data_IF_282173597315
#
_entry.id   IF_282173597315
#
_cell.length_a   1.000
_cell.length_b   1.000
_cell.length_c   1.000
_cell.angle_alpha   90.00
_cell.angle_beta   90.00
_cell.angle_gamma   90.00
#
_symmetry.space_group_name_H-M   'P 1'
#
loop_
_entity.id
_entity.type
_entity.pdbx_description
1 polymer ?
#
# COMPACT_ATOMS: atom_id res chain seq x y z
N UNK A 1 35.66 -76.14 28.91
CA UNK A 1 34.98 -76.26 27.93
C UNK A 1 33.72 -75.50 27.36
N UNK A 2 33.30 -75.05 26.43
CA UNK A 2 33.36 -73.14 26.23
C UNK A 2 31.81 -73.35 25.97
N UNK A 3 30.99 -71.89 25.93
CA UNK A 3 30.31 -71.92 25.06
C UNK A 3 29.46 -70.15 25.78
N UNK A 4 30.22 -68.95 24.86
CA UNK A 4 30.18 -67.70 24.99
C UNK A 4 28.70 -67.16 24.77
N UNK A 5 27.84 -65.96 25.64
CA UNK A 5 27.99 -64.27 25.26
C UNK A 5 26.65 -63.91 25.48
N UNK A 6 27.83 -62.69 26.48
CA UNK A 6 26.66 -61.33 25.66
C UNK A 6 26.04 -60.70 26.48
N UNK A 7 25.98 -59.80 27.57
CA UNK A 7 25.21 -58.67 27.51
C UNK A 7 24.20 -57.93 28.85
N UNK A 8 25.01 -56.63 29.03
CA UNK A 8 24.16 -55.49 29.88
C UNK A 8 23.37 -55.81 31.25
N UNK A 9 23.40 -54.85 31.96
CA UNK A 9 23.95 -53.80 32.69
C UNK A 9 24.40 -53.57 33.82
N UNK A 10 24.75 -52.38 34.49
CA UNK A 10 25.85 -51.86 34.90
C UNK A 10 25.92 -51.54 36.65
N UNK A 11 26.50 -51.36 37.20
CA UNK A 11 27.71 -51.48 38.30
C UNK A 11 28.20 -49.75 38.47
N UNK A 12 27.47 -49.20 39.76
CA UNK A 12 28.03 -47.77 40.09
C UNK A 12 29.30 -47.34 40.47
N UNK A 13 29.82 -46.18 40.21
CA UNK A 13 31.01 -46.04 41.40
C UNK A 13 31.38 -44.25 40.31
N UNK A 14 31.20 -43.09 40.45
CA UNK A 14 31.85 -42.11 41.07
C UNK A 14 32.79 -40.95 40.28
N UNK A 15 32.41 -40.15 40.29
CA UNK A 15 33.37 -39.03 39.45
C UNK A 15 32.93 -37.16 39.62
N UNK A 16 32.91 -37.04 40.31
CA UNK A 16 32.63 -35.21 40.91
C UNK A 16 33.52 -34.40 39.20
N UNK A 17 32.66 -33.83 38.87
CA UNK A 17 32.77 -32.61 38.25
C UNK A 17 31.83 -31.47 38.41
N UNK A 18 32.25 -30.34 39.20
CA UNK A 18 31.28 -29.21 39.03
C UNK A 18 31.62 -28.31 38.43
N UNK A 19 30.73 -27.62 37.65
CA UNK A 19 31.07 -26.25 36.71
C UNK A 19 29.38 -26.23 36.47
N UNK A 20 28.87 -25.46 36.97
CA UNK A 20 27.80 -24.23 36.49
C UNK A 20 27.03 -24.48 35.20
N UNK A 21 25.94 -24.90 35.23
CA UNK A 21 24.27 -24.79 34.26
C UNK A 21 23.83 -23.51 34.99
N UNK A 22 23.93 -22.46 34.26
CA UNK A 22 22.74 -21.34 34.27
C UNK A 22 22.66 -21.05 33.39
N UNK A 23 21.79 -20.36 32.83
CA UNK A 23 21.42 -19.40 31.62
C UNK A 23 21.53 -19.91 30.13
N UNK A 24 20.72 -21.11 29.78
CA UNK A 24 20.25 -21.74 28.46
C UNK A 24 18.70 -20.94 28.26
N UNK A 25 18.00 -20.60 29.81
CA UNK A 25 16.78 -20.41 29.52
C UNK A 25 16.20 -18.94 28.92
N UNK A 26 17.18 -17.09 28.82
CA UNK A 26 16.75 -16.49 27.63
C UNK A 26 16.81 -16.86 26.60
N UNK A 27 17.86 -17.88 25.86
CA UNK A 27 17.99 -17.94 24.15
C UNK A 27 17.03 -18.39 23.83
N UNK A 28 16.34 -19.67 23.93
CA UNK A 28 15.39 -20.26 23.85
C UNK A 28 13.75 -18.82 23.86
N UNK A 29 13.47 -18.13 24.86
CA UNK A 29 12.74 -16.90 24.82
C UNK A 29 12.70 -16.32 23.55
N UNK A 30 14.26 -15.43 23.32
CA UNK A 30 14.57 -15.01 22.05
C UNK A 30 14.58 -15.66 20.63
N UNK A 31 14.27 -16.86 20.76
CA UNK A 31 13.91 -17.74 19.33
C UNK A 31 12.59 -17.96 19.25
N UNK A 32 12.09 -17.81 20.42
CA UNK A 32 10.36 -17.62 19.58
C UNK A 32 9.66 -16.60 19.44
N UNK A 33 11.01 -15.44 19.70
CA UNK A 33 10.00 -14.20 18.97
C UNK A 33 10.87 -13.88 17.43
N UNK A 34 11.58 -15.17 16.92
CA UNK A 34 12.35 -14.38 15.41
C UNK A 34 11.48 -15.28 14.94
N UNK A 35 11.21 -16.19 15.05
CA UNK A 35 10.15 -17.23 14.06
C UNK A 35 8.60 -17.67 14.29
N UNK A 36 7.93 -15.68 14.08
CA UNK A 36 6.87 -15.71 13.68
C UNK A 36 6.88 -16.05 12.20
N UNK A 37 6.75 -17.34 11.65
CA UNK A 37 6.46 -17.64 10.11
C UNK A 37 5.38 -16.56 10.08
N UNK A 38 5.43 -15.21 9.47
CA UNK A 38 4.54 -14.60 9.52
C UNK A 38 3.62 -14.67 8.38
N UNK A 39 2.57 -15.72 8.26
CA UNK A 39 1.39 -15.98 7.79
C UNK A 39 1.01 -15.09 6.74
N UNK A 40 0.64 -14.76 5.64
CA UNK A 40 0.42 -13.54 5.12
C UNK A 40 -1.15 -13.04 5.48
N UNK A 41 -1.29 -12.01 5.87
CA UNK A 41 -2.64 -11.25 6.25
C UNK A 41 -3.38 -10.72 5.90
N UNK A 42 -2.63 -10.09 4.65
CA UNK A 42 -3.05 -9.39 3.44
C UNK A 42 -1.86 -9.87 2.33
N UNK A 43 -2.87 -10.00 1.09
CA UNK A 43 -2.25 -10.19 -0.32
C UNK A 43 -2.49 -9.19 -1.20
N UNK A 44 -1.92 -8.42 -2.15
CA UNK A 44 -1.99 -7.45 -3.02
C UNK A 44 -1.93 -8.27 -4.48
N UNK A 45 -2.72 -8.56 -5.29
CA UNK A 45 -2.34 -8.77 -6.89
C UNK A 45 -3.14 -7.43 -7.62
N UNK A 46 -1.90 -7.40 -8.58
CA UNK A 46 -1.69 -6.38 -9.55
C UNK A 46 -2.32 -6.79 -10.89
N UNK A 47 -3.09 -6.59 -11.48
CA UNK A 47 -3.33 -7.86 -12.82
C UNK A 47 -3.02 -6.21 -14.02
N UNK A 48 -3.11 -7.25 -15.10
CA UNK A 48 -2.50 -6.65 -16.73
C UNK A 48 -3.02 -5.40 -16.88
N UNK A 49 -4.08 -5.39 -16.52
CA UNK A 49 -5.22 -4.09 -16.53
C UNK A 49 -5.00 -2.78 -16.02
N UNK A 50 -4.02 -3.17 -14.62
CA UNK A 50 -3.13 -1.97 -14.05
C UNK A 50 -1.97 -1.57 -15.10
N UNK A 51 -1.25 -2.60 -15.48
CA UNK A 51 -0.83 -1.90 -16.68
C UNK A 51 -0.82 -1.22 -17.48
N UNK A 52 -1.94 -1.15 -18.06
CA UNK A 52 -2.26 -0.96 -19.71
C UNK A 52 -2.83 0.67 -18.92
N UNK A 53 -3.37 0.69 -17.71
CA UNK A 53 -3.58 2.13 -17.31
C UNK A 53 -2.43 2.57 -16.52
N UNK A 54 -1.37 2.33 -16.19
CA UNK A 54 0.11 2.95 -15.87
C UNK A 54 0.61 3.55 -17.14
N UNK A 55 0.39 2.31 -18.88
CA UNK A 55 0.73 3.10 -19.78
C UNK A 55 0.23 4.08 -20.31
N UNK A 56 -1.16 4.27 -20.07
CA UNK A 56 -1.73 5.54 -20.27
C UNK A 56 -1.28 6.62 -19.82
N UNK A 57 -1.10 6.73 -18.59
CA UNK A 57 -0.71 7.98 -17.14
C UNK A 57 0.39 8.10 -17.64
N UNK A 58 1.65 7.51 -18.22
CA UNK A 58 2.98 7.17 -17.96
C UNK A 58 3.52 7.78 -19.27
N UNK A 59 2.49 7.84 -20.48
CA UNK A 59 2.92 8.72 -21.43
C UNK A 59 3.68 9.85 -21.17
N UNK A 60 2.48 10.70 -20.40
CA UNK A 60 3.06 12.42 -20.81
C UNK A 60 4.64 12.12 -19.86
N UNK A 61 4.88 11.77 -18.46
CA UNK A 61 5.92 11.89 -17.98
C UNK A 61 7.34 11.25 -18.43
N UNK A 62 6.61 10.48 -19.51
CA UNK A 62 8.10 9.70 -20.40
C UNK A 62 8.14 10.72 -21.39
N UNK A 63 7.57 11.14 -21.98
CA UNK A 63 7.64 12.17 -23.00
C UNK A 63 8.60 13.32 -22.76
N UNK A 64 7.68 13.91 -21.27
CA UNK A 64 8.32 14.96 -20.48
C UNK A 64 10.33 14.80 -20.19
N UNK A 65 10.14 13.48 -19.94
CA UNK A 65 12.19 12.91 -19.53
C UNK A 65 12.68 12.69 -20.78
N UNK A 66 11.62 12.45 -22.19
CA UNK A 66 12.66 12.51 -23.05
C UNK A 66 12.98 13.87 -23.83
N UNK A 67 12.40 15.12 -23.42
CA UNK A 67 12.72 15.93 -23.82
C UNK A 67 14.17 16.88 -23.79
N UNK A 68 15.13 15.95 -23.77
CA UNK A 68 16.44 15.91 -23.17
C UNK A 68 17.49 16.89 -24.41
N UNK A 69 18.65 17.57 -24.29
CA UNK A 69 19.63 18.56 -25.29
C UNK A 69 20.06 17.29 -25.76
N UNK A 70 20.83 17.55 -27.37
CA UNK A 70 22.07 17.16 -27.67
C UNK A 70 23.21 18.16 -27.71
N UNK A 71 24.38 17.30 -27.60
CA UNK A 71 25.49 17.62 -27.73
C UNK A 71 25.80 18.21 -29.50
N UNK A 72 26.76 19.28 -29.31
CA UNK A 72 26.94 20.12 -30.70
C UNK A 72 27.57 19.09 -31.33
N UNK A 73 27.77 19.01 -32.50
CA UNK A 73 28.87 17.83 -33.46
C UNK A 73 29.59 18.85 -34.39
N UNK A 74 31.23 18.92 -34.78
CA UNK A 74 32.02 19.55 -36.16
C UNK A 74 31.53 19.02 -37.01
N UNK A 75 31.42 20.22 -37.99
CA UNK A 75 31.35 19.74 -39.43
C UNK A 75 32.10 19.06 -40.68
N UNK A 76 32.08 17.91 -40.66
CA UNK A 76 33.30 17.01 -41.53
C UNK A 76 33.32 16.97 -42.79
N UNK A 77 32.35 17.92 -43.37
CA UNK A 77 31.83 17.74 -44.78
C UNK A 77 32.69 18.24 -45.77
N UNK A 78 33.84 19.16 -45.37
CA UNK A 78 34.87 19.29 -46.21
C UNK A 78 36.33 18.74 -46.15
N UNK A 79 36.67 17.97 -45.33
CA UNK A 79 37.57 17.31 -45.23
C UNK A 79 38.09 16.11 -46.17
N UNK A 80 37.44 15.96 -47.67
CA UNK A 80 37.91 15.13 -48.83
C UNK A 80 38.98 15.97 -49.46
N UNK A 81 40.37 15.93 -49.02
CA UNK A 81 41.52 16.29 -49.66
C UNK A 81 41.33 15.67 -51.45
N UNK A 82 41.07 17.22 -51.99
CA UNK A 82 41.32 16.29 -53.50
C UNK A 82 43.40 16.70 -53.42
N UNK A 83 43.31 15.43 -54.36
CA UNK A 83 45.05 15.17 -53.95
C UNK A 83 45.42 16.41 -55.30
N UNK A 84 46.07 17.41 -54.79
CA UNK A 84 46.45 18.77 -55.64
C UNK A 84 47.34 18.21 -56.53
N UNK A 85 47.28 17.94 -57.26
CA UNK A 85 47.63 17.62 -59.20
C UNK A 85 48.51 18.68 -59.69
N UNK A 86 50.19 18.68 -59.24
CA UNK A 86 51.32 20.07 -60.04
C UNK A 86 50.94 21.14 -59.49
N UNK A 87 51.66 21.54 -58.38
CA UNK A 87 52.08 22.85 -58.38
C UNK A 87 53.64 23.23 -57.69
N UNK A 88 54.35 23.88 -58.35
CA UNK A 88 55.20 24.35 -59.01
C UNK A 88 56.24 24.67 -57.56
N UNK A 89 57.75 24.09 -57.52
CA UNK A 89 58.36 24.36 -55.62
C UNK A 89 58.38 25.84 -55.55
N UNK A 90 57.58 26.95 -55.89
CA UNK A 90 57.96 28.10 -55.48
C UNK A 90 57.17 28.92 -54.56
N UNK A 91 55.72 27.75 -54.05
CA UNK A 91 54.79 27.96 -53.86
C UNK A 91 54.67 27.54 -51.94
N UNK A 92 54.91 26.65 -51.73
CA UNK A 92 55.34 25.83 -50.31
C UNK A 92 56.13 27.18 -49.50
N UNK A 93 56.72 28.25 -49.75
CA UNK A 93 56.94 28.73 -48.42
C UNK A 93 56.34 29.85 -47.97
N UNK A 94 55.43 30.17 -49.10
CA UNK A 94 54.23 30.99 -48.45
C UNK A 94 52.87 30.58 -47.77
N UNK A 95 52.98 29.13 -47.10
CA UNK A 95 52.00 28.14 -46.73
C UNK A 95 53.08 28.28 -44.97
N UNK A 96 53.70 28.54 -44.81
CA UNK A 96 54.26 28.68 -43.37
C UNK A 96 54.03 29.59 -42.53
N UNK A 97 53.46 30.84 -43.09
CA UNK A 97 53.08 32.02 -42.21
C UNK A 97 51.81 32.67 -42.09
N UNK A 98 50.71 31.56 -42.91
CA UNK A 98 49.03 32.12 -42.22
C UNK A 98 48.70 31.02 -41.02
N UNK A 99 48.07 31.80 -40.32
CA UNK A 99 47.21 30.82 -39.33
C UNK A 99 46.27 30.73 -40.06
N UNK A 100 46.20 29.45 -41.02
CA UNK A 100 44.83 28.52 -40.92
C UNK A 100 43.95 28.35 -40.08
N UNK A 101 42.90 29.60 -39.71
CA UNK A 101 41.58 29.20 -38.59
C UNK A 101 41.03 28.61 -39.50
N UNK A 102 41.08 27.41 -39.73
CA UNK A 102 39.75 26.92 -39.98
C UNK A 102 38.89 26.89 -39.16
N UNK A 103 37.97 27.92 -39.14
CA UNK A 103 36.91 28.45 -38.20
C UNK A 103 36.24 26.97 -38.67
N UNK A 104 35.84 25.58 -38.04
CA UNK A 104 34.83 24.60 -37.96
C UNK A 104 33.81 25.54 -37.16
N UNK A 105 32.83 25.68 -37.55
CA UNK A 105 31.84 26.27 -36.69
C UNK A 105 30.99 24.62 -36.67
N UNK A 106 30.39 24.33 -35.35
CA UNK A 106 29.82 22.85 -35.07
C UNK A 106 28.82 23.31 -35.58
N UNK A 107 28.24 22.36 -35.79
CA UNK A 107 26.97 22.26 -36.69
C UNK A 107 25.52 22.10 -35.11
N UNK A 108 24.94 22.87 -34.85
CA UNK A 108 24.47 23.18 -33.95
C UNK A 108 23.27 22.13 -34.05
N UNK A 109 22.66 21.33 -32.84
CA UNK A 109 21.65 19.98 -32.89
C UNK A 109 20.60 20.55 -31.94
N UNK A 110 19.58 21.09 -32.13
CA UNK A 110 18.40 20.75 -31.05
C UNK A 110 16.78 20.23 -31.41
N UNK A 111 16.83 19.34 -30.02
CA UNK A 111 15.53 18.48 -29.98
C UNK A 111 14.83 19.83 -29.74
N UNK A 112 13.42 20.08 -31.12
CA UNK A 112 12.22 20.74 -30.88
C UNK A 112 11.10 20.08 -29.92
N UNK A 113 11.14 18.74 -30.44
CA UNK A 113 9.51 18.34 -29.76
C UNK A 113 10.24 16.64 -29.66
N UNK A 114 9.30 15.66 -28.99
CA UNK A 114 9.19 14.59 -28.80
C UNK A 114 8.20 14.16 -28.56
N UNK A 115 7.38 13.55 -29.41
CA UNK A 115 6.09 12.38 -29.81
C UNK A 115 6.14 11.20 -29.23
N UNK A 116 5.50 11.26 -27.88
CA UNK A 116 5.72 9.47 -27.67
C UNK A 116 4.07 8.69 -27.98
N UNK A 117 4.12 8.15 -29.48
CA UNK A 117 2.52 7.64 -29.52
C UNK A 117 2.09 6.41 -29.39
N UNK A 118 3.29 5.71 -28.82
CA UNK A 118 2.86 4.56 -27.96
C UNK A 118 3.70 4.00 -26.59
N UNK A 119 3.30 3.84 -25.65
CA UNK A 119 3.83 2.90 -24.16
C UNK A 119 2.88 2.09 -24.74
N UNK A 120 3.81 0.40 -23.90
CA UNK A 120 3.46 -0.83 -24.10
C UNK A 120 4.07 -1.16 -22.40
N UNK A 121 3.25 -1.93 -21.71
CA UNK A 121 3.86 -2.15 -20.22
C UNK A 121 3.57 -4.05 -20.18
N UNK A 122 4.15 -4.96 -20.03
CA UNK A 122 4.18 -6.34 -20.02
C UNK A 122 4.99 -6.80 -19.08
N UNK A 123 3.83 -8.09 -18.51
CA UNK A 123 4.92 -8.56 -17.01
C UNK A 123 5.56 -9.68 -17.71
N UNK A 124 7.02 -9.83 -17.26
CA UNK A 124 7.95 -11.06 -17.33
C UNK A 124 7.87 -11.73 -16.38
N UNK A 125 7.35 -12.86 -16.82
CA UNK A 125 7.32 -13.92 -15.54
C UNK A 125 9.07 -14.49 -15.14
N UNK A 126 8.13 -14.28 -13.33
CA UNK A 126 9.69 -14.20 -12.46
C UNK A 126 10.88 -13.35 -12.26
N UNK A 127 10.36 -11.92 -13.37
CA UNK A 127 11.20 -10.97 -13.32
C UNK A 127 11.22 -9.98 -12.97
N UNK A 128 9.89 -9.34 -13.52
CA UNK A 128 9.62 -7.92 -13.19
C UNK A 128 8.20 -7.66 -14.53
N UNK A 129 9.05 -5.98 -15.24
CA UNK A 129 8.19 -5.60 -16.24
C UNK A 129 8.74 -5.40 -17.44
N UNK A 130 8.40 -5.90 -18.53
CA UNK A 130 8.62 -5.12 -19.75
C UNK A 130 8.48 -3.96 -20.51
N UNK A 131 9.48 -3.06 -20.65
CA UNK A 131 8.59 -1.83 -21.43
C UNK A 131 9.50 -1.31 -22.79
N UNK A 132 7.88 -1.15 -23.54
CA UNK A 132 7.89 -0.89 -24.89
C UNK A 132 7.34 0.73 -25.04
N UNK A 133 8.42 1.47 -25.85
CA UNK A 133 7.73 2.45 -26.05
C UNK A 133 8.41 3.12 -27.74
N UNK A 134 7.52 3.85 -28.45
CA UNK A 134 7.95 4.63 -29.76
C UNK A 134 7.39 5.77 -29.60
N UNK A 135 8.68 6.50 -29.57
CA UNK A 135 8.84 7.92 -29.93
C UNK A 135 9.61 8.64 -31.18
N UNK A 136 8.89 9.77 -31.50
CA UNK A 136 9.58 10.51 -32.44
C UNK A 136 10.22 11.84 -32.30
N UNK A 137 11.36 12.03 -32.71
CA UNK A 137 12.13 13.09 -32.08
C UNK A 137 12.29 14.34 -33.15
N UNK A 138 11.56 15.27 -32.93
CA UNK A 138 12.01 16.32 -34.03
C UNK A 138 13.53 17.06 -33.91
N UNK A 139 14.14 17.15 -34.57
CA UNK A 139 15.29 17.22 -34.62
C UNK A 139 15.96 18.95 -35.71
N UNK A 140 16.08 19.78 -35.04
CA UNK A 140 16.49 20.86 -36.38
C UNK A 140 18.46 21.02 -35.87
N UNK A 141 18.70 20.71 -37.14
CA UNK A 141 19.98 20.80 -37.74
C UNK A 141 20.34 22.11 -37.98
N UNK A 142 20.81 23.04 -37.72
CA UNK A 142 21.55 24.42 -37.93
C UNK A 142 22.75 24.13 -38.54
N UNK A 143 22.59 24.35 -40.10
CA UNK A 143 23.58 24.49 -41.01
C UNK A 143 23.45 25.49 -42.24
N UNK A 144 24.82 25.94 -42.29
CA UNK A 144 24.75 26.97 -43.31
C UNK A 144 24.59 26.60 -44.88
N UNK A 145 23.48 26.84 -45.64
CA UNK A 145 23.23 27.85 -45.31
C UNK A 145 21.43 28.16 -44.93
N UNK A 146 21.13 27.04 -45.02
CA UNK A 146 19.53 27.14 -44.19
C UNK A 146 19.77 25.80 -43.35
N UNK A 147 18.72 25.81 -42.28
CA UNK A 147 18.85 24.86 -40.88
C UNK A 147 17.31 23.90 -41.80
N UNK A 148 17.66 22.23 -41.42
CA UNK A 148 16.79 21.19 -42.08
C UNK A 148 16.17 20.63 -40.49
N UNK A 149 15.22 20.67 -40.91
CA UNK A 149 14.10 19.89 -39.69
C UNK A 149 14.28 18.53 -40.65
N UNK A 150 14.40 17.30 -39.16
CA UNK A 150 14.77 15.75 -39.23
C UNK A 150 13.55 15.00 -38.52
N UNK A 151 13.14 14.07 -39.00
CA UNK A 151 12.09 13.38 -37.79
C UNK A 151 12.76 12.19 -37.59
N UNK A 152 13.22 11.64 -36.18
CA UNK A 152 13.95 10.28 -35.72
C UNK A 152 13.39 9.20 -35.10
N UNK A 153 12.60 8.21 -35.64
CA UNK A 153 11.82 7.48 -34.89
C UNK A 153 12.59 6.85 -34.07
N UNK A 154 12.70 6.57 -33.01
CA UNK A 154 13.50 5.90 -31.42
C UNK A 154 11.90 4.96 -31.20
N UNK A 155 12.83 3.44 -31.07
CA UNK A 155 11.86 2.64 -30.12
C UNK A 155 13.02 2.01 -28.62
N UNK A 156 12.07 2.50 -27.72
CA UNK A 156 12.82 2.84 -26.48
C UNK A 156 12.36 1.07 -25.64
N UNK A 157 13.31 0.12 -25.41
CA UNK A 157 12.81 -0.54 -24.74
C UNK A 157 13.65 -1.04 -23.48
N UNK A 158 12.92 -1.60 -22.06
CA UNK A 158 13.88 -1.40 -21.01
C UNK A 158 13.29 -2.76 -20.16
N UNK A 159 13.69 -3.64 -19.54
CA UNK A 159 13.67 -4.85 -18.52
C UNK A 159 13.80 -4.32 -16.71
N UNK A 160 12.71 -4.09 -16.45
CA UNK A 160 12.66 -3.15 -14.77
C UNK A 160 12.45 -4.57 -14.11
N UNK A 161 13.51 -4.59 -13.28
CA UNK A 161 13.29 -6.33 -12.37
C UNK A 161 12.73 -5.51 -11.05
N UNK A 162 11.64 -6.17 -10.46
CA UNK A 162 10.89 -5.97 -9.54
C UNK A 162 11.42 -6.75 -8.35
N UNK A 163 11.52 -6.32 -6.98
CA UNK A 163 12.11 -7.47 -5.80
C UNK A 163 11.58 -6.56 -4.74
N UNK A 164 11.73 -7.51 -3.66
CA UNK A 164 11.92 -7.09 -2.67
C UNK A 164 13.04 -6.32 -1.33
N UNK A 165 12.89 -5.67 -0.84
CA UNK A 165 13.91 -4.40 -0.18
C UNK A 165 14.27 -4.92 0.90
N UNK A 166 15.31 -4.87 2.19
CA UNK A 166 15.33 -5.03 3.52
C UNK A 166 14.66 -4.97 4.04
N UNK A 167 13.63 -3.40 3.67
CA UNK A 167 13.17 -2.68 4.91
C UNK A 167 11.82 -3.30 4.45
N UNK A 168 11.37 -4.07 3.65
CA UNK A 168 10.01 -4.35 3.12
C UNK A 168 9.12 -3.80 2.17
N UNK A 169 10.18 -2.84 1.62
CA UNK A 169 9.49 -1.67 0.04
C UNK A 169 9.79 -2.64 -0.93
N UNK A 170 8.83 -2.59 -2.00
CA UNK A 170 8.75 -2.92 -3.69
C UNK A 170 10.09 -1.90 -4.00
N UNK A 171 11.16 -2.33 -4.78
CA UNK A 171 12.27 -1.81 -5.41
C UNK A 171 12.41 -1.94 -7.04
N UNK A 172 12.33 -1.13 -7.49
CA UNK A 172 12.14 -1.51 -9.17
C UNK A 172 13.50 -1.02 -9.71
N UNK A 173 14.29 -2.15 -10.14
CA UNK A 173 15.89 -1.64 -11.05
C UNK A 173 15.70 -2.13 -12.53
N UNK A 174 16.25 -1.17 -13.26
CA UNK A 174 16.66 -1.41 -14.76
C UNK A 174 17.67 -2.65 -14.85
N UNK A 175 17.41 -3.66 -15.80
CA UNK A 175 18.42 -4.91 -15.86
C UNK A 175 18.76 -4.74 -16.72
N UNK A 176 18.09 -4.75 -18.11
CA UNK A 176 18.53 -3.73 -19.35
C UNK A 176 17.48 -2.76 -19.99
N UNK A 177 18.57 -2.15 -21.07
CA UNK A 177 17.87 -0.77 -21.30
C UNK A 177 18.28 -0.57 -22.76
N UNK A 178 17.71 -0.43 -23.90
CA UNK A 178 18.03 0.17 -25.46
C UNK A 178 17.55 0.68 -25.74
N UNK A 179 17.87 1.51 -27.17
CA UNK A 179 17.25 2.62 -27.75
C UNK A 179 17.67 2.26 -29.52
N UNK A 180 16.72 1.79 -29.68
CA UNK A 180 17.03 1.23 -31.53
C UNK A 180 16.41 2.60 -32.47
N UNK A 181 17.13 3.31 -32.79
CA UNK A 181 17.04 4.07 -33.89
C UNK A 181 16.82 3.72 -35.44
N UNK A 182 15.39 3.86 -35.92
CA UNK A 182 15.27 4.17 -37.24
C UNK A 182 15.79 5.35 -38.51
N UNK A 183 15.91 4.87 -39.24
CA UNK A 183 16.21 6.20 -40.62
C UNK A 183 15.68 7.47 -40.55
N UNK A 184 16.15 8.53 -40.05
CA UNK A 184 15.95 9.88 -40.53
C UNK A 184 15.24 10.18 -41.81
N UNK A 185 14.22 10.28 -41.43
CA UNK A 185 12.86 11.57 -42.98
C UNK A 185 12.74 12.95 -42.59
N UNK A 186 13.38 13.20 -43.71
CA UNK A 186 12.79 14.97 -43.65
C UNK A 186 11.70 15.35 -44.30
N UNK A 187 11.75 16.34 -42.62
CA UNK A 187 10.44 17.01 -42.93
C UNK A 187 9.99 17.63 -44.29
N UNK A 188 11.14 18.29 -45.08
CA UNK A 188 10.72 18.97 -46.84
C UNK A 188 11.37 18.07 -47.49
N UNK A 189 10.69 18.04 -48.29
CA UNK A 189 10.70 17.14 -49.51
C UNK A 189 11.43 17.75 -50.47
N UNK A 190 12.65 18.52 -50.07
CA UNK A 190 13.48 19.27 -50.63
C UNK A 190 14.81 18.58 -51.08
N UNK A 191 15.55 17.98 -52.34
CA UNK A 191 16.02 17.12 -52.82
C UNK A 191 17.64 17.42 -52.37
N UNK A 192 17.93 18.73 -51.51
CA UNK A 192 19.59 18.96 -51.12
C UNK A 192 19.99 18.47 -50.32
N UNK A 193 19.19 18.00 -49.20
CA UNK A 193 20.43 16.80 -48.50
C UNK A 193 20.95 16.04 -48.41
N UNK A 194 22.05 15.65 -48.72
CA UNK A 194 23.25 14.71 -49.62
C UNK A 194 22.99 13.60 -47.88
N UNK A 195 22.61 11.99 -48.69
CA UNK A 195 22.27 10.98 -47.90
C UNK A 195 23.63 10.76 -46.58
N UNK A 196 24.98 10.84 -46.85
CA UNK A 196 25.95 10.87 -46.22
C UNK A 196 25.83 11.63 -44.83
N UNK A 197 25.58 13.34 -44.97
CA UNK A 197 24.86 14.16 -43.76
C UNK A 197 24.69 13.50 -42.94
N UNK A 198 23.21 13.17 -43.62
CA UNK A 198 22.23 12.52 -42.96
C UNK A 198 22.55 11.28 -41.50
N UNK A 199 23.47 10.40 -42.63
CA UNK A 199 23.57 9.56 -41.64
C UNK A 199 25.52 10.05 -40.68
N UNK A 200 25.65 10.76 -40.78
CA UNK A 200 26.85 11.17 -39.71
C UNK A 200 25.98 12.19 -39.04
N UNK A 201 25.11 12.84 -39.28
CA UNK A 201 23.91 13.45 -38.30
C UNK A 201 22.97 12.10 -37.03
N UNK A 202 23.02 11.06 -37.76
CA UNK A 202 21.95 10.18 -37.09
C UNK A 202 23.18 8.85 -36.47
N UNK A 203 24.53 8.84 -36.41
CA UNK A 203 25.69 8.58 -35.91
C UNK A 203 25.70 8.95 -34.93
N UNK A 204 25.91 10.52 -34.83
CA UNK A 204 25.80 11.27 -33.58
C UNK A 204 25.08 11.71 -32.76
N UNK A 205 24.18 11.88 -33.06
CA UNK A 205 22.71 11.65 -32.20
C UNK A 205 22.72 9.91 -31.68
N UNK A 206 22.75 9.34 -32.42
CA UNK A 206 22.44 8.14 -31.98
C UNK A 206 23.95 7.52 -30.61
N UNK A 207 24.81 8.41 -30.72
CA UNK A 207 26.29 7.83 -29.55
C UNK A 207 25.63 8.65 -28.65
N UNK A 208 25.05 10.16 -28.51
CA UNK A 208 24.56 10.58 -27.41
C UNK A 208 23.24 10.73 -26.29
N UNK A 209 22.33 10.39 -27.95
CA UNK A 209 21.12 10.11 -26.76
C UNK A 209 20.73 8.90 -26.36
N UNK A 210 21.87 7.71 -26.84
CA UNK A 210 21.78 6.43 -26.34
C UNK A 210 21.56 5.87 -25.28
N UNK A 211 22.69 6.61 -24.82
CA UNK A 211 22.71 6.30 -23.44
C UNK A 211 21.59 7.63 -22.37
N UNK A 212 21.58 8.63 -22.75
CA UNK A 212 21.05 9.63 -22.19
C UNK A 212 19.76 9.13 -22.37
N UNK A 213 19.04 8.38 -22.81
CA UNK A 213 17.41 8.13 -23.14
C UNK A 213 17.51 7.19 -22.20
N UNK A 214 17.76 6.12 -21.81
CA UNK A 214 19.04 4.93 -20.97
C UNK A 214 18.63 5.62 -19.01
N UNK A 215 19.58 7.15 -19.34
CA UNK A 215 19.78 7.79 -18.39
C UNK A 215 18.08 8.49 -17.63
N UNK A 216 17.19 8.59 -18.59
CA UNK A 216 16.01 9.51 -18.30
C UNK A 216 15.14 7.99 -17.80
N UNK A 217 15.17 7.19 -18.15
CA UNK A 217 14.03 6.13 -18.12
C UNK A 217 14.52 5.48 -16.23
N UNK A 218 15.85 5.37 -16.39
CA UNK A 218 16.28 5.25 -14.94
C UNK A 218 16.08 6.30 -14.17
N UNK A 219 16.31 7.34 -14.18
CA UNK A 219 15.22 8.42 -13.55
C UNK A 219 13.84 7.92 -12.60
N UNK A 220 13.26 8.40 -14.12
CA UNK A 220 11.69 7.79 -13.34
C UNK A 220 11.42 6.82 -13.07
N UNK A 221 12.33 5.59 -12.57
CA UNK A 221 12.25 4.24 -11.92
C UNK A 221 12.56 5.02 -10.73
N UNK A 222 13.64 5.35 -10.43
CA UNK A 222 14.14 5.87 -9.12
C UNK A 222 13.23 6.89 -8.85
N UNK A 223 12.49 8.07 -9.27
CA UNK A 223 11.33 8.44 -8.68
C UNK A 223 10.12 7.78 -8.41
N UNK A 224 9.92 6.56 -8.83
CA UNK A 224 9.06 5.54 -8.55
C UNK A 224 8.94 5.00 -7.23
N UNK A 225 10.73 5.09 -7.15
CA UNK A 225 11.07 4.07 -5.82
C UNK A 225 10.82 5.10 -5.14
N UNK A 226 11.24 6.26 -4.81
CA UNK A 226 10.84 7.19 -4.11
C UNK A 226 9.25 7.25 -3.48
N UNK A 227 8.70 7.46 -4.50
CA UNK A 227 7.33 7.32 -4.20
C UNK A 227 6.65 5.82 -3.11
N UNK A 228 7.55 4.66 -3.46
CA UNK A 228 7.21 3.09 -3.15
C UNK A 228 7.69 3.37 -1.86
N UNK A 229 8.95 4.10 -1.52
CA UNK A 229 9.45 4.74 -0.44
C UNK A 229 8.51 4.54 0.81
N UNK A 230 7.89 5.80 0.52
CA UNK A 230 6.67 6.67 1.04
C UNK A 230 5.70 5.49 1.57
N UNK A 231 5.15 4.25 1.15
CA UNK A 231 4.33 3.47 1.28
C UNK A 231 4.63 2.62 2.55
N UNK A 232 5.71 2.30 3.27
CA UNK A 232 6.58 1.83 4.77
C UNK A 232 6.11 3.00 5.41
N UNK A 233 5.69 3.97 5.72
CA UNK A 233 5.34 5.18 6.50
C UNK A 233 4.10 4.61 7.27
N UNK A 234 4.16 5.31 8.46
CA UNK A 234 2.72 4.93 9.11
C UNK A 234 1.89 5.97 8.50
N UNK A 235 0.75 5.43 8.50
CA UNK A 235 -0.90 6.19 8.01
C UNK A 235 -1.92 5.96 9.06
N UNK A 236 -2.24 7.71 9.71
CA UNK A 236 -3.33 7.46 10.80
C UNK A 236 -4.75 7.06 10.18
N UNK A 237 -5.08 5.71 10.98
CA UNK A 237 -6.12 5.36 11.02
C UNK A 237 -7.21 6.09 12.38
N UNK A 238 -6.59 7.29 13.03
CA UNK A 238 -7.63 7.55 14.56
C UNK A 238 -7.14 8.73 15.24
N UNK A 239 -7.64 8.99 16.52
CA UNK A 239 -6.94 9.85 16.56
C UNK A 239 -5.33 9.83 17.37
N UNK A 240 -5.30 8.18 18.06
CA UNK A 240 -3.94 7.01 18.42
C UNK A 240 -3.65 6.48 17.89
N UNK A 241 -4.43 6.22 16.84
CA UNK A 241 -4.09 4.67 16.14
C UNK A 241 -3.55 5.07 14.71
N UNK A 242 -2.44 3.97 14.32
CA UNK A 242 -1.99 4.17 13.15
C UNK A 242 -1.60 2.69 12.45
N UNK A 243 -1.62 2.62 11.23
CA UNK A 243 -1.59 1.28 10.11
C UNK A 243 0.46 1.68 9.66
N UNK A 244 1.01 0.34 9.54
CA UNK A 244 2.31 0.49 9.16
C UNK A 244 2.22 -0.86 7.66
N UNK A 245 2.16 -0.76 6.55
CA UNK A 245 2.20 -1.46 5.41
C UNK A 245 3.83 -1.85 5.75
N UNK A 246 4.30 -3.41 5.25
CA UNK A 246 5.71 -3.79 4.64
C UNK A 246 4.95 -4.67 3.86
N UNK A 247 6.18 -5.16 2.21
CA UNK A 247 5.89 -6.28 1.77
C UNK A 247 6.66 -7.52 2.55
N UNK A 248 6.58 -8.64 2.60
CA UNK A 248 6.84 -9.78 3.48
C UNK A 248 7.44 -10.58 2.68
N UNK A 249 7.05 -10.89 1.18
CA UNK A 249 8.15 -11.54 0.72
C UNK A 249 8.29 -11.50 -1.06
N UNK A 250 9.24 -12.00 -1.84
CA UNK A 250 9.64 -12.03 -2.59
C UNK A 250 8.20 -11.98 -3.95
N UNK A 251 8.19 -11.09 -4.70
CA UNK A 251 6.49 -10.62 -5.51
C UNK A 251 6.96 -11.83 -6.54
N UNK A 252 5.19 -12.57 -6.64
CA UNK A 252 5.13 -13.77 -7.83
C UNK A 252 4.99 -13.13 -8.96
N UNK A 253 5.37 -13.07 -9.68
CA UNK A 253 5.00 -12.55 -11.04
C UNK A 253 4.83 -13.73 -12.17
N UNK A 254 3.99 -13.36 -13.15
CA UNK A 254 3.13 -14.15 -13.82
C UNK A 254 2.97 -13.37 -15.30
N UNK A 255 2.71 -14.13 -16.30
CA UNK A 255 2.80 -13.08 -17.61
C UNK A 255 1.10 -12.23 -17.84
N UNK A 256 0.35 -12.13 -16.27
CA UNK A 256 -0.93 -12.16 -16.41
C UNK A 256 -1.24 -10.80 -15.27
N UNK A 257 -0.73 -11.32 -14.16
CA UNK A 257 -0.78 -10.62 -12.39
C UNK A 257 0.60 -10.78 -11.70
N UNK A 258 1.41 -9.43 -10.82
CA UNK A 258 1.98 -9.58 -10.13
C UNK A 258 1.07 -9.84 -8.53
N UNK A 259 1.82 -10.47 -7.55
CA UNK A 259 0.85 -11.11 -6.48
C UNK A 259 1.91 -10.48 -5.01
N UNK A 260 1.86 -9.97 -4.49
CA UNK A 260 2.96 -10.00 -3.01
C UNK A 260 2.17 -9.63 -1.80
N UNK A 261 2.89 -10.52 -0.36
CA UNK A 261 2.08 -10.23 0.54
C UNK A 261 2.97 -9.25 1.53
N UNK A 262 1.49 -8.63 2.32
CA UNK A 262 1.42 -7.57 2.16
C UNK A 262 1.45 -7.77 4.16
N UNK A 263 1.92 -6.83 4.62
CA UNK A 263 1.93 -7.30 6.16
C UNK A 263 1.74 -5.83 7.11
N UNK A 264 0.20 -6.15 7.58
CA UNK A 264 -0.54 -4.80 7.96
C UNK A 264 -0.40 -5.01 9.65
N UNK A 265 0.56 -3.56 9.97
CA UNK A 265 0.56 -4.05 11.40
C UNK A 265 -0.24 -2.86 11.53
N UNK A 266 -1.29 -2.82 12.95
CA UNK A 266 -1.85 -1.84 14.11
C UNK A 266 -1.16 -1.33 15.08
N UNK A 267 -0.85 -0.07 15.49
CA UNK A 267 -0.41 0.48 16.24
C UNK A 267 -1.49 1.64 17.10
N UNK A 268 -1.26 1.28 18.25
CA UNK A 268 -2.11 2.26 19.52
C UNK A 268 -1.37 3.13 20.48
N UNK A 269 -1.26 4.58 19.90
CA UNK A 269 -0.10 5.30 21.44
C UNK A 269 1.40 4.38 21.10
N UNK A 270 1.80 4.39 19.72
CA UNK A 270 2.87 3.73 19.32
C UNK A 270 3.29 2.31 19.78
N UNK A 271 2.19 1.78 20.35
CA UNK A 271 2.79 0.16 20.92
C UNK A 271 1.98 -0.58 19.23
N UNK A 272 2.29 -1.57 19.09
CA UNK A 272 1.42 -2.59 17.74
C UNK A 272 0.81 -3.34 18.37
N UNK A 273 -0.56 -3.45 17.65
CA UNK A 273 -1.61 -4.93 18.39
C UNK A 273 -1.11 -5.99 17.24
N UNK A 274 -0.39 -6.87 18.14
CA UNK A 274 -0.71 -8.46 17.73
C UNK A 274 -1.36 -9.15 18.27
N UNK A 275 -1.93 -10.34 17.68
CA UNK A 275 -2.75 -11.58 18.45
C UNK A 275 -1.80 -12.56 17.60
N UNK A 276 -1.99 -13.68 19.11
CA UNK A 276 -1.63 -15.23 17.74
C UNK A 276 -1.94 -15.43 16.69
N UNK A 277 -1.13 -15.98 16.03
CA UNK A 277 -1.68 -16.68 14.64
C UNK A 277 -1.98 -18.27 15.34
N UNK A 278 -2.97 -18.73 15.75
CA UNK A 278 -3.38 -20.42 16.62
C UNK A 278 -3.56 -20.90 14.82
N UNK A 279 -2.75 -21.83 14.74
CA UNK A 279 -3.25 -22.56 13.69
C UNK A 279 -3.28 -22.35 12.27
N UNK A 280 -2.99 -20.45 11.84
CA UNK A 280 -3.29 -20.02 10.60
C UNK A 280 -3.01 -21.11 9.59
N UNK A 281 -3.80 -21.31 8.30
CA UNK A 281 -3.44 -21.95 7.47
C UNK A 281 -3.08 -20.11 6.54
N UNK A 282 -2.37 -20.71 5.29
CA UNK A 282 -1.82 -19.57 4.83
C UNK A 282 -3.04 -18.74 4.00
N UNK A 283 -3.35 -17.82 4.18
CA UNK A 283 -4.35 -17.13 3.33
C UNK A 283 -4.11 -16.89 2.07
N UNK A 284 -4.49 -17.92 0.99
CA UNK A 284 -4.61 -17.52 0.03
C UNK A 284 -5.27 -17.49 -0.79
N UNK A 285 -5.38 -16.03 -1.34
CA UNK A 285 -6.14 -14.98 -2.34
C UNK A 285 -6.63 -16.08 -3.47
N UNK A 286 -8.29 -16.22 -3.48
CA UNK A 286 -8.72 -17.21 -4.66
C UNK A 286 -8.22 -16.92 -6.03
N UNK A 287 -8.56 -17.76 -7.00
CA UNK A 287 -7.86 -16.99 -8.38
C UNK A 287 -9.09 -15.81 -8.91
N UNK A 288 -8.92 -15.35 -9.34
CA UNK A 288 -9.54 -14.00 -10.00
C UNK A 288 -11.22 -14.35 -10.42
N UNK A 289 -12.06 -14.23 -9.67
CA UNK A 289 -13.70 -15.17 -10.02
C UNK A 289 -14.25 -13.46 -10.27
N UNK A 290 -14.12 -12.90 -11.84
CA UNK A 290 -15.08 -12.60 -12.65
C UNK A 290 -14.85 -11.14 -13.07
N UNK A 291 -13.82 -10.60 -12.93
CA UNK A 291 -13.20 -9.10 -13.44
C UNK A 291 -11.83 -9.45 -13.98
N UNK A 292 -11.44 -9.32 -15.16
CA UNK A 292 -10.75 -9.21 -15.83
C UNK A 292 -9.83 -7.41 -15.82
N UNK A 293 -10.80 -6.61 -15.68
CA UNK A 293 -10.93 -4.99 -15.62
C UNK A 293 -10.23 -4.69 -14.62
N UNK A 294 -10.56 -5.67 -13.48
CA UNK A 294 -10.22 -4.37 -12.34
C UNK A 294 -8.56 -5.00 -12.30
N UNK A 295 -7.90 -3.54 -11.91
CA UNK A 295 -6.47 -3.08 -12.07
C UNK A 295 -6.04 -4.09 -11.20
N UNK A 296 -6.31 -3.64 -9.32
CA UNK A 296 -6.06 -4.52 -8.39
C UNK A 296 -7.13 -5.32 -7.25
N UNK A 297 -6.29 -6.35 -6.53
CA UNK A 297 -7.48 -7.54 -5.82
C UNK A 297 -6.94 -7.40 -4.91
N UNK A 298 -7.19 -7.03 -3.48
CA UNK A 298 -6.86 -7.19 -2.09
C UNK A 298 -7.62 -7.81 -1.25
N UNK A 299 -6.82 -8.62 -1.23
CA UNK A 299 -7.07 -9.91 0.14
C UNK A 299 -7.00 -9.62 1.66
N UNK A 300 -8.52 -9.41 2.24
CA UNK A 300 -7.89 -9.52 4.13
C UNK A 300 -8.20 -10.10 4.19
N UNK A 301 -7.80 -11.18 5.51
CA UNK A 301 -7.77 -11.82 6.03
C UNK A 301 -8.95 -11.45 7.78
N UNK A 302 -9.54 -12.57 8.07
CA UNK A 302 -10.11 -12.76 9.24
C UNK A 302 -9.41 -11.80 10.52
N UNK A 303 -8.25 -12.70 10.46
CA UNK A 303 -7.18 -12.15 12.08
C UNK A 303 -6.91 -10.23 11.59
N UNK A 304 -6.84 -9.93 10.57
CA UNK A 304 -6.17 -8.06 10.32
C UNK A 304 -7.67 -7.49 10.86
N UNK A 305 -8.88 -8.57 10.88
CA UNK A 305 -10.13 -7.56 11.61
C UNK A 305 -10.21 -8.07 12.78
N UNK A 306 -10.04 -8.36 13.13
CA UNK A 306 -9.04 -9.05 14.65
C UNK A 306 -8.34 -8.49 14.98
N UNK A 307 -7.40 -8.22 15.03
CA UNK A 307 -6.30 -6.91 15.52
C UNK A 307 -7.04 -5.47 15.33
N UNK A 308 -7.76 -5.30 14.30
CA UNK A 308 -8.40 -3.93 14.30
C UNK A 308 -9.45 -3.90 15.39
N UNK A 309 -10.41 -5.05 15.77
CA UNK A 309 -11.54 -4.55 16.79
C UNK A 309 -11.02 -4.77 18.05
N UNK A 310 -9.73 -5.41 18.29
CA UNK A 310 -8.72 -5.49 19.43
C UNK A 310 -8.10 -3.77 19.38
N UNK A 311 -7.69 -3.38 18.79
CA UNK A 311 -7.47 -1.86 18.66
C UNK A 311 -8.05 -1.09 19.12
N UNK A 312 -9.67 -0.79 18.44
CA UNK A 312 -10.64 -0.30 18.57
C UNK A 312 -11.56 -0.21 20.23
N UNK A 313 -11.03 -1.90 20.70
CA UNK A 313 -11.49 -1.96 22.24
C UNK A 313 -10.67 -1.68 23.08
N UNK A 314 -9.05 -1.28 23.31
CA UNK A 314 -7.79 -1.03 23.82
C UNK A 314 -7.90 0.92 23.71
N UNK A 315 -8.63 1.13 22.76
CA UNK A 315 -8.53 2.52 22.68
C UNK A 315 -9.77 3.16 23.32
N UNK A 316 -10.83 2.25 23.69
CA UNK A 316 -12.01 2.49 24.30
C UNK A 316 -12.98 3.42 23.38
N UNK A 317 -12.75 3.11 22.05
CA UNK A 317 -13.77 4.02 20.90
C UNK A 317 -14.68 2.87 20.64
N UNK A 318 -14.98 1.98 21.36
CA UNK A 318 -16.28 1.38 21.74
C UNK A 318 -16.89 1.18 22.83
N UNK A 319 -16.61 2.04 23.62
CA UNK A 319 -16.89 2.24 25.29
C UNK A 319 -18.24 3.57 24.48
N UNK A 320 -19.32 3.51 25.50
CA UNK A 320 -20.25 4.67 25.33
C UNK A 320 -20.82 5.10 27.23
N UNK A 321 -20.83 6.23 26.83
CA UNK A 321 -21.66 6.50 28.64
C UNK A 321 -22.95 7.14 28.10
N UNK A 322 -24.17 6.66 28.77
CA UNK A 322 -25.07 8.03 28.31
C UNK A 322 -25.63 8.24 29.41
N UNK A 323 -25.96 9.16 29.75
CA UNK A 323 -26.47 10.33 30.86
C UNK A 323 -27.37 10.73 30.70
N UNK A 324 -28.62 11.04 31.86
CA UNK A 324 -30.06 10.83 31.83
C UNK A 324 -30.57 12.23 31.10
N UNK A 325 -29.14 13.22 31.18
CA UNK A 325 -29.60 14.35 30.25
C UNK A 325 -29.21 14.69 28.84
N UNK A 326 -29.27 12.96 28.28
CA UNK A 326 -29.72 13.47 27.02
C UNK A 326 -31.13 13.55 26.61
N UNK A 327 -31.61 14.67 26.26
CA UNK A 327 -32.67 15.04 25.76
C UNK A 327 -34.06 14.91 25.26
N UNK A 328 -34.81 14.38 25.74
CA UNK A 328 -35.59 13.69 25.23
C UNK A 328 -37.15 14.18 26.66
N UNK A 329 -37.94 15.03 26.41
CA UNK A 329 -39.04 15.50 27.48
C UNK A 329 -40.03 14.31 27.49
N UNK A 330 -39.59 13.47 26.30
CA UNK A 330 -41.19 12.33 26.27
C UNK A 330 -41.08 10.70 26.92
N UNK A 331 -39.07 10.82 27.33
CA UNK A 331 -38.46 9.27 28.07
C UNK A 331 -37.49 9.78 28.98
N UNK A 332 -37.56 10.10 30.27
CA UNK A 332 -36.37 10.70 30.93
C UNK A 332 -35.81 9.32 31.86
N UNK A 333 -34.56 9.07 31.36
CA UNK A 333 -33.60 8.25 31.94
C UNK A 333 -33.34 8.46 33.52
N UNK A 334 -34.53 7.73 34.17
CA UNK A 334 -34.61 7.61 35.81
C UNK A 334 -34.84 6.67 36.70
N UNK A 335 -34.52 6.63 37.35
CA UNK A 335 -35.08 5.03 38.64
C UNK A 335 -36.44 4.58 38.49
N UNK A 336 -37.79 5.85 38.52
CA UNK A 336 -38.75 5.90 38.34
C UNK A 336 -39.39 5.34 36.98
N UNK A 337 -38.67 5.96 35.81
CA UNK A 337 -39.31 5.18 34.67
C UNK A 337 -38.72 3.56 34.82
N UNK A 338 -37.65 3.21 35.23
CA UNK A 338 -36.63 2.17 35.43
C UNK A 338 -37.20 1.21 36.24
N UNK A 339 -38.04 1.86 37.28
CA UNK A 339 -39.26 0.77 38.60
C UNK A 339 -40.98 0.52 38.38
N UNK A 340 -41.07 1.02 36.91
CA UNK A 340 -41.99 0.22 36.27
C UNK A 340 -41.62 -0.92 35.87
N UNK A 341 -40.29 -1.56 35.06
CA UNK A 341 -40.33 -2.78 34.58
C UNK A 341 -39.56 -3.74 35.52
N UNK A 342 -38.72 -2.69 36.58
CA UNK A 342 -38.10 -3.82 37.66
C UNK A 342 -38.69 -3.17 39.04
N UNK A 343 -40.06 -3.22 39.32
CA UNK A 343 -40.36 -3.40 40.84
C UNK A 343 -39.57 -2.97 41.77
N UNK A 344 -38.53 -3.83 42.10
CA UNK A 344 -37.00 -3.58 42.91
C UNK A 344 -36.82 -2.50 43.54
N UNK A 345 -36.71 -1.78 42.38
CA UNK A 345 -35.91 -0.80 42.07
C UNK A 345 -36.97 0.54 41.82
N UNK A 346 -38.28 0.61 42.12
CA UNK A 346 -39.33 1.35 42.40
C UNK A 346 -39.07 1.39 43.88
N UNK A 347 -39.37 0.23 44.67
CA UNK A 347 -39.26 -0.51 46.21
C UNK A 347 -37.81 0.56 46.89
N UNK A 348 -36.72 0.78 46.04
CA UNK A 348 -35.29 0.96 46.66
C UNK A 348 -35.17 2.51 46.37
N UNK A 349 -35.96 3.42 45.48
CA UNK A 349 -35.75 4.33 44.96
C UNK A 349 -36.90 5.38 44.49
N UNK A 350 -37.65 5.50 45.51
CA UNK A 350 -39.10 5.87 45.69
C UNK A 350 -39.02 7.46 44.81
N UNK A 351 -38.06 8.13 45.09
CA UNK A 351 -37.56 9.26 44.25
C UNK A 351 -36.76 9.42 43.00
N UNK A 352 -37.23 9.87 41.86
CA UNK A 352 -36.70 9.83 40.68
C UNK A 352 -35.52 10.28 40.52
N UNK A 353 -34.16 9.34 40.69
CA UNK A 353 -33.08 10.04 40.36
C UNK A 353 -32.53 9.72 38.89
N UNK A 354 -31.75 10.44 38.25
CA UNK A 354 -30.58 10.48 36.94
C UNK A 354 -29.85 8.99 36.91
N UNK A 355 -30.50 8.62 35.85
CA UNK A 355 -29.43 7.24 35.58
C UNK A 355 -28.19 7.53 34.69
N UNK A 356 -27.33 7.32 34.87
CA UNK A 356 -25.99 6.59 33.74
C UNK A 356 -25.98 5.42 33.76
N UNK A 357 -25.63 4.76 32.00
CA UNK A 357 -25.69 3.38 31.41
C UNK A 357 -24.07 3.53 30.83
N UNK A 358 -23.21 2.86 31.66
CA UNK A 358 -22.16 2.59 31.03
C UNK A 358 -22.07 1.46 29.92
N UNK A 359 -21.72 1.32 29.06
CA UNK A 359 -21.61 0.47 27.76
C UNK A 359 -20.14 0.51 27.67
N UNK A 360 -19.08 -1.09 27.82
CA UNK A 360 -17.97 -1.47 27.68
C UNK A 360 -18.02 -2.30 27.32
N UNK A 361 -17.12 -2.92 26.43
CA UNK A 361 -16.80 -3.99 25.77
C UNK A 361 -16.41 -5.02 26.99
N UNK A 362 -17.24 -6.23 27.55
CA UNK A 362 -16.38 -7.39 28.27
C UNK A 362 -15.75 -8.36 27.65
N UNK A 363 -15.55 -8.43 26.29
CA UNK A 363 -14.86 -9.45 25.53
C UNK A 363 -14.31 -8.95 24.30
N UNK A 364 -13.11 -9.62 23.95
CA UNK A 364 -13.36 -9.23 22.53
C UNK A 364 -14.24 -9.46 21.46
N UNK A 365 -14.16 -8.16 20.85
CA UNK A 365 -15.04 -8.38 19.37
C UNK A 365 -14.78 -8.89 18.56
N UNK A 366 -15.46 -10.60 17.86
CA UNK A 366 -15.19 -11.41 17.03
C UNK A 366 -16.05 -11.40 15.19
N UNK A 367 -14.87 -11.24 14.70
CA UNK A 367 -15.45 -10.72 13.35
C UNK A 367 -15.65 -12.19 12.73
N UNK A 368 -16.18 -12.98 11.84
CA UNK A 368 -16.16 -14.09 11.27
C UNK A 368 -16.36 -13.81 9.41
N UNK A 369 -15.64 -14.21 8.90
CA UNK A 369 -15.40 -14.05 7.29
C UNK A 369 -15.98 -14.68 6.85
N UNK A 370 -17.27 -15.27 5.98
CA UNK A 370 -17.75 -16.37 5.54
C UNK A 370 -17.74 -16.00 3.49
N UNK A 371 -17.83 -17.09 2.98
CA UNK A 371 -18.39 -16.55 1.57
C UNK A 371 -20.13 -15.99 1.56
N UNK A 372 -19.70 -15.14 0.59
CA UNK A 372 -20.64 -13.75 1.46
C UNK A 372 -21.58 -13.66 2.35
N UNK A 373 -21.28 -13.77 3.37
CA UNK A 373 -22.13 -13.46 4.46
C UNK A 373 -20.73 -12.67 5.61
N UNK A 374 -20.61 -11.96 5.62
CA UNK A 374 -19.72 -11.17 7.33
C UNK A 374 -20.66 -11.10 8.47
N UNK A 375 -20.31 -11.39 9.71
CA UNK A 375 -20.56 -11.41 10.89
C UNK A 375 -19.73 -10.53 11.63
N UNK A 376 -19.77 -10.15 12.43
CA UNK A 376 -19.84 -9.23 13.78
C UNK A 376 -20.32 -9.56 15.19
N UNK A 377 -19.81 -9.96 16.15
CA UNK A 377 -20.17 -10.59 17.45
C UNK A 377 -19.73 -9.61 18.39
N UNK A 378 -20.52 -8.94 19.03
CA UNK A 378 -20.11 -8.19 20.14
C UNK A 378 -20.60 -8.22 21.46
N UNK A 379 -19.99 -8.28 22.47
CA UNK A 379 -20.16 -8.95 23.95
C UNK A 379 -19.88 -7.77 24.98
N UNK A 380 -20.74 -5.91 25.11
CA UNK A 380 -20.53 -5.44 25.95
C UNK A 380 -21.33 -5.65 27.09
N UNK A 381 -20.94 -5.20 28.15
CA UNK A 381 -21.20 -5.15 29.48
C UNK A 381 -21.72 -3.74 29.63
N UNK A 382 -23.56 -3.94 29.95
CA UNK A 382 -23.96 -2.38 30.32
C UNK A 382 -24.16 -2.71 31.87
N UNK A 383 -23.29 -1.18 32.59
CA UNK A 383 -23.63 -1.45 34.05
C UNK A 383 -24.93 0.06 33.95
N UNK A 384 -25.56 -0.22 35.22
CA UNK A 384 -26.94 1.11 35.30
C UNK A 384 -26.52 1.60 36.25
N UNK A 385 -26.58 2.86 36.66
CA UNK A 385 -25.56 3.82 37.55
C UNK A 385 -27.14 4.54 38.16
N UNK A 386 -27.78 4.53 39.31
CA UNK A 386 -28.37 5.72 39.55
C UNK A 386 -27.45 7.05 40.17
N UNK A 387 -27.33 8.36 40.30
CA UNK A 387 -27.08 9.74 40.04
C UNK A 387 -28.11 10.22 41.37
N UNK A 388 -27.10 10.08 42.82
CA UNK A 388 -27.56 10.74 43.85
C UNK A 388 -27.52 12.21 44.14
N UNK A 389 -28.15 12.79 44.54
CA UNK A 389 -28.41 14.54 44.75
C UNK A 389 -26.99 15.22 45.09
N UNK A 390 -26.26 14.15 45.62
CA UNK A 390 -24.63 14.55 46.34
C UNK A 390 -23.61 14.09 44.69
N UNK A 391 -24.06 14.17 43.68
CA UNK A 391 -23.24 13.59 42.61
C UNK A 391 -22.52 12.16 42.67
N UNK A 392 -22.98 11.50 43.82
CA UNK A 392 -21.96 10.05 43.71
C UNK A 392 -23.00 8.67 43.16
N UNK A 393 -22.21 8.03 42.31
CA UNK A 393 -22.91 7.35 41.48
C UNK A 393 -22.97 5.90 42.24
N UNK A 394 -24.41 5.52 42.02
CA UNK A 394 -24.86 3.78 42.98
C UNK A 394 -25.55 2.99 41.89
N UNK A 395 -24.38 2.09 42.27
CA UNK A 395 -24.27 0.79 40.96
C UNK A 395 -25.91 0.51 41.58
N UNK A 396 -26.89 -0.05 40.64
CA UNK A 396 -28.30 -0.88 40.70
C UNK A 396 -27.69 -2.27 40.11
N UNK A 397 -27.01 -2.61 38.86
CA UNK A 397 -27.06 -3.99 38.49
C UNK A 397 -26.00 -3.74 37.22
N UNK A 398 -25.46 -4.83 36.00
CA UNK A 398 -24.99 -5.05 35.15
C UNK A 398 -25.58 -5.92 34.37
N UNK A 399 -25.31 -6.10 33.46
CA UNK A 399 -25.64 -6.54 32.20
C UNK A 399 -24.60 -7.00 30.87
N UNK A 400 -24.50 -8.73 30.92
CA UNK A 400 -23.47 -8.86 30.03
C UNK A 400 -24.87 -8.91 28.83
N UNK A 401 -24.23 -7.88 27.86
CA UNK A 401 -24.73 -8.05 26.29
C UNK A 401 -24.54 -8.89 25.02
N UNK A 402 -25.04 -9.52 24.55
CA UNK A 402 -24.36 -10.53 23.26
C UNK A 402 -25.63 -9.57 22.19
N UNK A 403 -24.62 -8.78 20.96
CA UNK A 403 -25.01 -8.59 19.90
C UNK A 403 -24.42 -9.00 18.54
N UNK A 404 -24.69 -9.64 18.02
CA UNK A 404 -25.44 -10.08 16.56
C UNK A 404 -25.40 -9.40 15.71
N UNK A 405 -24.33 -8.88 14.42
CA UNK A 405 -24.57 -7.59 13.57
C UNK A 405 -24.30 -8.22 12.29
N UNK A 406 -25.31 -8.03 11.41
CA UNK A 406 -23.95 -8.60 10.42
C UNK A 406 -23.21 -7.12 9.63
N UNK A 407 -22.31 -7.35 9.23
CA UNK A 407 -20.81 -6.77 8.62
C UNK A 407 -21.45 -6.71 7.29
N UNK A 408 -20.99 -5.32 6.80
CA UNK A 408 -20.93 -5.17 5.45
C UNK A 408 -19.77 -4.23 4.84
N UNK A 409 -18.96 -4.45 3.83
CA UNK A 409 -17.73 -4.09 3.47
C UNK A 409 -17.88 -3.14 2.52
N UNK A 410 -17.51 -1.77 2.21
CA UNK A 410 -17.27 -0.81 1.13
C UNK A 410 -15.79 -0.37 1.21
N UNK A 411 -15.76 0.09 0.07
CA UNK A 411 -14.54 1.47 -0.49
C UNK A 411 -14.90 2.28 -0.69
N UNK A 412 -14.52 3.26 0.17
CA UNK A 412 -14.62 4.97 -0.12
C UNK A 412 -13.79 5.86 -0.04
N UNK A 413 -13.48 6.34 -0.82
CA UNK A 413 -12.36 7.25 -1.02
C UNK A 413 -10.77 6.52 -0.69
N UNK A 414 -10.71 5.04 -1.07
CA UNK A 414 -9.72 4.59 -0.61
C UNK A 414 -9.39 3.90 0.49
N UNK A 415 -10.67 4.17 1.89
CA UNK A 415 -10.29 3.48 2.90
C UNK A 415 -12.00 2.57 2.66
N UNK A 416 -11.29 1.19 3.80
CA UNK A 416 -12.45 0.32 3.66
C UNK A 416 -13.28 1.07 4.54
N UNK A 417 -14.71 0.41 4.61
CA UNK A 417 -15.92 1.17 5.27
C UNK A 417 -16.65 0.06 5.76
N UNK A 418 -16.95 -0.20 6.76
CA UNK A 418 -17.83 -1.55 7.13
C UNK A 418 -19.12 -0.58 7.82
N UNK A 419 -20.00 -1.12 7.40
CA UNK A 419 -21.18 -0.97 8.17
C UNK A 419 -22.35 -2.30 8.82
N UNK A 420 -22.79 -2.01 9.67
CA UNK A 420 -23.42 -2.90 10.49
C UNK A 420 -24.80 -2.99 10.51
N UNK A 421 -25.45 -3.84 10.72
CA UNK A 421 -26.98 -4.05 10.62
C UNK A 421 -27.55 -5.32 11.44
N UNK A 422 -27.93 -5.04 12.82
CA UNK A 422 -28.72 -6.06 13.13
C UNK A 422 -28.89 -7.51 13.01
N UNK A 423 -28.50 -8.45 13.42
CA UNK A 423 -28.68 -9.96 13.01
C UNK A 423 -29.58 -10.53 14.02
N UNK A 424 -31.03 -10.66 13.80
CA UNK A 424 -31.29 -11.05 15.49
C UNK A 424 -31.91 -9.79 16.38
N UNK A 425 -32.25 -10.76 17.59
CA UNK A 425 -32.61 -10.16 18.87
C UNK A 425 -31.11 -10.18 19.66
N UNK A 426 -31.14 -9.32 20.51
CA UNK A 426 -30.34 -8.75 21.83
C UNK A 426 -30.71 -10.20 23.06
N UNK A 427 -29.20 -10.66 23.26
CA UNK A 427 -29.37 -11.59 24.63
C UNK A 427 -28.69 -11.26 25.69
N UNK A 428 -29.55 -11.37 26.69
CA UNK A 428 -28.80 -10.31 27.67
C UNK A 428 -28.95 -11.82 28.76
N UNK A 429 -28.11 -11.63 29.76
CA UNK A 429 -27.72 -11.99 31.32
C UNK A 429 -27.80 -10.79 32.45
N UNK A 430 -28.14 -11.17 33.65
CA UNK A 430 -27.87 -10.15 34.63
C UNK A 430 -26.31 -11.01 35.01
N UNK A 431 -25.42 -9.94 35.46
CA UNK A 431 -24.38 -10.76 35.70
C UNK A 431 -23.95 -10.31 37.18
N UNK A 432 -24.37 -8.93 37.55
CA UNK A 432 -24.85 -8.82 38.90
C UNK A 432 -25.99 -7.64 39.63
N UNK A 433 -26.33 -7.99 40.68
CA UNK A 433 -27.72 -6.95 41.14
C UNK A 433 -27.59 -6.86 42.50
N UNK A 434 -27.65 -5.33 42.66
CA UNK A 434 -27.80 -4.48 44.19
C UNK A 434 -29.34 -4.72 44.37
N UNK A 435 -30.09 -4.53 43.40
CA UNK A 435 -31.80 -4.29 43.94
C UNK A 435 -32.49 -5.66 43.89
N UNK A 436 -31.46 -6.69 43.73
CA UNK A 436 -32.06 -8.14 44.12
C UNK A 436 -32.43 -8.62 42.23
N UNK A 437 -33.30 -9.51 42.58
CA UNK A 437 -33.67 -10.32 41.02
C UNK A 437 -34.38 -9.38 40.21
N UNK A 438 -33.47 -9.44 38.63
CA UNK A 438 -33.97 -8.75 37.80
C UNK A 438 -34.60 -9.90 36.97
N UNK A 439 -35.80 -9.66 36.17
CA UNK A 439 -36.40 -10.11 35.06
C UNK A 439 -35.51 -9.74 34.25
N UNK A 440 -35.14 -10.51 33.04
CA UNK A 440 -34.37 -10.28 32.28
C UNK A 440 -35.83 -9.91 31.09
N UNK A 441 -36.55 -10.30 30.99
CA UNK A 441 -37.57 -9.50 29.72
C UNK A 441 -37.88 -8.44 30.14
N UNK A 442 -38.12 -7.64 31.02
CA UNK A 442 -38.20 -6.20 31.58
C UNK A 442 -36.31 -5.53 31.49
N UNK A 443 -35.49 -6.03 31.39
CA UNK A 443 -34.82 -5.65 31.10
C UNK A 443 -34.11 -5.19 29.47
N UNK A 444 -34.73 -6.45 29.45
CA UNK A 444 -34.45 -6.39 27.43
C UNK A 444 -35.79 -5.05 27.06
N UNK A 445 -36.68 -4.75 27.48
CA UNK A 445 -37.90 -4.21 27.24
C UNK A 445 -37.47 -2.51 27.36
N UNK A 446 -36.68 -2.35 28.60
CA UNK A 446 -35.49 -1.18 28.85
C UNK A 446 -34.88 -0.80 27.55
N UNK A 447 -33.90 -1.78 27.11
CA UNK A 447 -32.77 -1.29 26.16
C UNK A 447 -33.41 -1.35 25.33
N UNK A 448 -34.96 -1.85 24.37
CA UNK A 448 -35.63 -1.65 23.39
C UNK A 448 -36.26 -0.41 23.51
N UNK A 449 -37.13 -0.40 24.39
CA UNK A 449 -37.80 1.16 25.03
C UNK A 449 -37.15 2.06 24.50
N UNK A 450 -35.15 2.11 24.87
CA UNK A 450 -34.34 3.29 24.38
C UNK A 450 -33.87 2.94 23.08
N UNK A 451 -34.22 1.95 22.19
CA UNK A 451 -33.95 2.24 20.69
C UNK A 451 -34.51 2.69 20.10
N UNK A 452 -35.72 3.22 20.67
CA UNK A 452 -36.64 4.64 19.87
C UNK A 452 -36.08 6.00 20.49
N UNK A 453 -35.24 6.19 20.58
CA UNK A 453 -34.27 7.53 20.93
C UNK A 453 -33.10 7.30 20.61
N UNK A 454 -32.79 6.76 19.59
CA UNK A 454 -31.35 6.33 18.98
C UNK A 454 -31.19 6.51 17.80
N UNK A 455 -32.25 6.83 16.42
CA UNK A 455 -32.30 7.12 15.48
C UNK A 455 -30.90 8.12 15.47
N UNK A 456 -29.77 7.88 14.59
CA UNK A 456 -28.86 8.19 14.43
C UNK A 456 -28.91 9.31 13.25
N UNK A 457 -29.20 10.47 13.60
CA UNK A 457 -29.54 11.62 12.53
C UNK A 457 -27.98 11.36 11.68
N UNK A 458 -27.73 10.55 10.92
CA UNK A 458 -26.59 10.65 10.19
C UNK A 458 -27.26 11.82 8.60
N UNK A 459 -27.57 12.89 8.70
CA UNK A 459 -27.70 13.69 7.05
C UNK A 459 -28.01 14.79 7.95
N UNK A 460 -26.77 15.81 7.93
CA UNK A 460 -26.80 17.45 7.87
C UNK A 460 -25.66 17.69 6.80
N UNK A 461 -25.82 17.36 5.42
CA UNK A 461 -25.24 18.88 4.49
C UNK A 461 -25.56 19.87 4.93
N UNK A 462 -24.55 20.45 5.93
CA UNK A 462 -24.48 22.02 5.21
C UNK A 462 -23.51 22.11 3.74
N UNK A 463 -24.04 21.82 2.53
CA UNK A 463 -24.06 22.77 2.20
C UNK A 463 -23.67 24.22 2.09
N UNK A 464 -22.61 25.00 2.19
CA UNK A 464 -22.29 26.53 2.10
C UNK A 464 -21.30 26.66 0.76
N UNK A 465 -21.85 26.73 -0.23
CA UNK A 465 -21.12 27.41 -1.65
C UNK A 465 -22.33 28.60 -2.13
N UNK A 466 -21.55 29.72 -2.72
CA UNK A 466 -20.18 30.50 -2.72
C UNK A 466 -19.96 30.98 -1.95
#
# INVERSE_FOLDING_TARGET
MPGQRLGRDPGVVAGRIMAGARSLGPLLVLLWAVVSVSLPVTVVRLNKAMLDYVSDIGKVPLQRALQVTVSDFPDRSDAVLQPIREASPELILCLMGVPLSLGFQPNRVQILDVHLPSLHLKFIAGFGIHLSAAANFTIKVFRVPEPTELVLPVALLADVHVARDSIGTLVLSISACSSLFSPASTLDGSNSTSQELLDLVQEHIRADLSNTLCLQVSGLVQDLNVHLGTLIGLSPVGPESQIRYSVTSTPTITSNYMSMDVRAILFLLGKPILLPLHGAHPFVLPRPLGDEDAMATVGLSQHLFDCALLMLQKAGSLNLEITGQLNSKNNPLNTSTLGQLIPEVASQFPEPMPMVLKVQLGATPMVTLRTNSSALQLRPVVEVLAVSSSSALQFLFSLDVMVNLNLQLSVFKAKLRGTTSMLGGLQLSVVTSNVGSIDVSGALGCLKSWEGLWECETDTHTSVSP
#
